data_IF_650327148575
#
_entry.id   IF_650327148575
#
_cell.length_a   1.000
_cell.length_b   1.000
_cell.length_c   1.000
_cell.angle_alpha   90.00
_cell.angle_beta   90.00
_cell.angle_gamma   90.00
#
_symmetry.space_group_name_H-M   'P 1'
#
loop_
_entity.id
_entity.type
_entity.pdbx_description
1 polymer ?
#
# COMPACT_ATOMS: atom_id res chain seq x y z
N UNK A 1 0.96 7.00 10.32
CA UNK A 1 1.55 5.66 10.54
C UNK A 1 -0.09 4.83 10.68
N UNK A 2 -1.07 4.96 11.55
CA UNK A 2 -2.60 4.57 11.26
C UNK A 2 -3.18 4.12 9.75
N UNK A 3 -2.99 5.50 9.29
CA UNK A 3 -2.99 5.30 7.86
C UNK A 3 -2.88 4.73 7.17
N UNK A 4 -1.46 4.19 6.72
CA UNK A 4 -0.66 3.30 6.06
C UNK A 4 -1.08 2.18 6.36
N UNK A 5 -1.39 1.43 7.88
CA UNK A 5 -2.01 0.65 8.31
C UNK A 5 -3.40 -0.17 6.95
N UNK A 6 -4.29 0.51 7.61
CA UNK A 6 -5.57 0.86 7.44
C UNK A 6 -5.01 1.00 5.16
N UNK A 7 -4.51 1.43 5.04
CA UNK A 7 -4.26 1.28 3.40
C UNK A 7 -3.27 0.14 3.06
N UNK A 8 -2.84 -0.92 3.71
CA UNK A 8 -2.04 -2.36 3.96
C UNK A 8 -3.47 -2.94 4.00
N UNK A 9 -4.09 -2.96 4.99
CA UNK A 9 -4.69 -4.18 5.27
C UNK A 9 -6.46 -3.68 4.11
N UNK A 10 -6.82 -2.55 3.73
CA UNK A 10 -7.43 -2.72 2.60
C UNK A 10 -6.52 -3.33 1.23
N UNK A 11 -5.22 -2.91 0.94
CA UNK A 11 -5.17 -3.71 -0.04
C UNK A 11 -4.95 -5.04 -0.13
N UNK A 12 -4.28 -5.45 1.15
CA UNK A 12 -4.49 -6.89 1.40
C UNK A 12 -5.95 -7.68 1.47
N UNK A 13 -6.76 -6.76 1.67
CA UNK A 13 -8.29 -7.93 1.49
C UNK A 13 -8.79 -7.81 -0.14
N UNK A 14 -8.43 -6.57 -1.02
CA UNK A 14 -8.49 -7.14 -2.05
C UNK A 14 -7.91 -7.63 -2.95
N UNK A 15 -6.52 -8.10 -2.66
CA UNK A 15 -5.63 -9.45 -3.34
C UNK A 15 -6.01 -10.60 -2.56
N UNK A 16 -6.71 -10.92 -1.57
CA UNK A 16 -7.36 -11.72 -1.50
C UNK A 16 -8.54 -11.73 -1.66
N UNK A 17 -9.63 -11.11 -2.33
CA UNK A 17 -10.52 -11.61 -2.66
C UNK A 17 -10.26 -11.63 -3.99
N UNK A 18 -9.57 -10.87 -4.80
CA UNK A 18 -9.11 -11.12 -5.76
C UNK A 18 -7.59 -11.35 -6.26
N UNK A 19 -6.57 -12.64 -6.58
CA UNK A 19 -5.41 -11.93 -6.96
C UNK A 19 -4.93 -11.54 -7.97
N UNK A 20 -6.18 -11.39 -8.82
CA UNK A 20 -5.47 -10.56 -10.26
C UNK A 20 -4.93 -8.90 -10.15
N UNK A 21 -5.19 -8.56 -8.99
CA UNK A 21 -5.23 -6.89 -8.54
C UNK A 21 -4.14 -7.15 -7.90
N UNK A 22 -2.99 -8.86 -8.01
CA UNK A 22 -1.56 -7.87 -7.86
C UNK A 22 -0.88 -7.29 -9.18
N UNK A 23 -1.64 -7.71 -10.11
CA UNK A 23 -0.81 -7.06 -11.66
C UNK A 23 -1.58 -5.98 -11.79
N UNK A 24 -2.89 -5.67 -11.18
CA UNK A 24 -3.10 -3.99 -11.48
C UNK A 24 -2.72 -2.93 -10.82
N UNK A 25 -2.24 -3.24 -9.69
CA UNK A 25 -1.63 -2.17 -8.62
C UNK A 25 -0.50 -3.05 -8.62
N UNK A 26 0.39 -1.55 -8.58
CA UNK A 26 1.63 -2.19 -8.26
C UNK A 26 2.29 -1.58 -7.24
N UNK A 27 3.49 -2.97 -6.67
CA UNK A 27 3.93 -2.77 -5.16
C UNK A 27 2.89 -3.23 -3.99
N UNK A 28 1.57 -3.94 -4.49
CA UNK A 28 0.48 -4.58 -3.76
C UNK A 28 1.03 -5.02 -2.92
N UNK A 29 1.94 -6.43 -2.95
CA UNK A 29 2.34 -6.89 -1.82
C UNK A 29 3.33 -6.34 -1.27
N UNK A 30 4.03 -5.60 -1.42
CA UNK A 30 5.25 -3.99 -0.35
C UNK A 30 4.00 -3.50 0.32
N UNK A 31 2.75 -3.19 -0.14
CA UNK A 31 2.13 -1.88 0.66
C UNK A 31 1.66 -3.01 1.38
N UNK A 32 0.96 -4.24 1.43
CA UNK A 32 0.74 -5.09 2.48
C UNK A 32 1.92 -5.76 3.36
N UNK A 33 3.03 -5.86 3.38
CA UNK A 33 4.09 -5.86 3.74
C UNK A 33 4.52 -4.18 4.86
N UNK A 34 4.07 -3.25 4.27
CA UNK A 34 4.26 -2.13 5.01
C UNK A 34 3.89 -1.68 6.15
N UNK A 35 2.55 -2.76 6.05
CA UNK A 35 1.27 -2.68 7.12
C UNK A 35 1.89 -3.42 9.14
N UNK A 36 3.35 -4.53 7.96
CA UNK A 36 3.27 -5.46 9.20
C UNK A 36 5.25 -4.39 9.60
N UNK A 37 5.41 -3.75 8.62
CA UNK A 37 6.72 -2.80 8.78
C UNK A 37 6.31 -1.20 9.87
N UNK A 38 5.17 -1.21 9.81
CA UNK A 38 4.60 -0.59 10.66
C UNK A 38 4.35 -0.31 12.00
N UNK A 39 4.05 -2.19 12.47
CA UNK A 39 3.16 -2.03 13.43
C UNK A 39 4.27 -2.91 14.21
N UNK A 40 5.02 -3.74 13.31
CA UNK A 40 6.38 -4.26 14.08
C UNK A 40 7.82 -2.99 14.35
N UNK A 41 8.00 -2.51 13.63
CA UNK A 41 8.85 -1.61 13.36
C UNK A 41 9.13 -0.37 13.82
N UNK A 42 8.39 -0.04 14.11
CA UNK A 42 7.48 1.69 14.96
C UNK A 42 9.04 1.93 15.46
N UNK A 43 10.03 1.07 16.02
CA UNK A 43 11.69 1.64 16.59
C UNK A 43 12.55 1.90 15.48
N UNK A 44 12.70 1.17 14.57
CA UNK A 44 13.48 0.37 13.77
C UNK A 44 13.41 0.95 11.98
N UNK A 45 12.10 1.77 11.73
CA UNK A 45 11.67 2.48 10.64
C UNK A 45 12.29 3.92 10.46
N UNK A 46 13.53 4.36 9.44
CA UNK A 46 13.91 5.42 9.13
C UNK A 46 12.70 6.56 9.14
N UNK A 47 12.56 7.99 9.26
CA UNK A 47 11.79 8.92 8.77
C UNK A 47 12.24 8.85 7.20
N UNK A 48 13.09 8.70 6.72
CA UNK A 48 13.51 8.41 5.11
C UNK A 48 12.77 7.56 4.51
N UNK A 49 12.64 6.45 4.80
CA UNK A 49 11.66 5.42 4.31
C UNK A 49 10.09 5.81 4.26
N UNK A 50 9.85 6.37 5.06
CA UNK A 50 8.77 6.66 5.69
C UNK A 50 7.88 8.03 4.59
N UNK A 51 8.99 8.69 4.40
CA UNK A 51 9.04 9.63 3.35
C UNK A 51 9.01 9.27 2.12
N UNK A 52 10.34 8.16 1.90
CA UNK A 52 9.81 7.53 0.17
C UNK A 52 8.73 6.91 -0.29
N UNK A 53 7.88 6.22 0.65
CA UNK A 53 6.94 5.86 0.59
C UNK A 53 5.75 6.74 0.05
N UNK A 54 5.82 7.79 0.99
CA UNK A 54 4.49 8.94 1.23
C UNK A 54 5.21 9.68 -0.47
N UNK A 55 5.62 9.92 -1.19
CA UNK A 55 6.54 10.58 -1.96
C UNK A 55 5.73 10.00 -3.47
N UNK A 56 6.75 8.71 -3.10
CA UNK A 56 7.21 7.92 -4.40
C UNK A 56 6.04 7.24 -4.41
N UNK A 57 5.65 6.04 -3.73
CA UNK A 57 4.89 5.15 -3.93
C UNK A 57 2.55 5.72 -3.40
N UNK A 58 2.60 6.43 -2.93
CA UNK A 58 1.36 6.68 -2.56
C UNK A 58 0.81 7.17 -3.55
N UNK A 59 1.48 8.19 -4.20
CA UNK A 59 0.55 8.81 -5.35
C UNK A 59 0.15 7.99 -6.58
N UNK A 60 1.34 7.18 -7.09
CA UNK A 60 1.26 5.75 -7.34
C UNK A 60 -0.05 5.06 -7.53
N UNK A 61 -0.31 4.75 -6.19
CA UNK A 61 -0.91 4.06 -5.57
C UNK A 61 -2.45 4.76 -5.55
N UNK A 62 -2.44 5.93 -5.33
CA UNK A 62 -3.82 7.03 -5.64
C UNK A 62 -3.90 6.58 -7.04
N UNK A 63 -3.51 6.79 -8.13
CA UNK A 63 -4.02 7.23 -9.30
C UNK A 63 -4.03 5.47 -9.99
N UNK A 64 -3.78 4.57 -9.54
CA UNK A 64 -4.18 3.21 -9.99
C UNK A 64 -5.61 3.07 -9.57
N UNK A 65 -5.54 2.95 -8.07
CA UNK A 65 -7.25 3.12 -7.40
C UNK A 65 -8.26 3.71 -8.11
N UNK A 66 -7.56 5.15 -8.55
CA UNK A 66 -8.57 5.46 -9.61
C UNK A 66 -9.10 5.24 -10.82
N UNK A 67 -8.10 5.07 -11.17
CA UNK A 67 -8.00 4.62 -12.67
C UNK A 67 -9.05 3.14 -12.80
N UNK A 68 -8.83 2.00 -11.51
CA UNK A 68 -9.77 0.98 -11.43
C UNK A 68 -11.31 1.07 -11.14
N UNK A 69 -11.17 2.50 -10.28
CA UNK A 69 -12.87 3.04 -10.05
C UNK A 69 -13.45 3.44 -11.28
N UNK A 70 -13.07 4.43 -12.21
CA UNK A 70 -13.20 4.84 -13.30
C UNK A 70 -13.65 3.68 -14.56
N UNK A 71 -12.45 2.98 -14.81
CA UNK A 71 -12.98 1.46 -15.19
C UNK A 71 -13.97 0.56 -15.21
N UNK A 72 -14.43 0.69 -14.04
CA UNK A 72 -16.02 0.08 -14.11
C UNK A 72 -17.26 0.90 -14.41
#
# INVERSE_FOLDING_TARGET
>A
ERNLEIIGEAINRILKSDHSYTLKITDATAIVGLRNQVIHAYDNISDETIWAILTNHLPKLKIEINTLLEGN
#
